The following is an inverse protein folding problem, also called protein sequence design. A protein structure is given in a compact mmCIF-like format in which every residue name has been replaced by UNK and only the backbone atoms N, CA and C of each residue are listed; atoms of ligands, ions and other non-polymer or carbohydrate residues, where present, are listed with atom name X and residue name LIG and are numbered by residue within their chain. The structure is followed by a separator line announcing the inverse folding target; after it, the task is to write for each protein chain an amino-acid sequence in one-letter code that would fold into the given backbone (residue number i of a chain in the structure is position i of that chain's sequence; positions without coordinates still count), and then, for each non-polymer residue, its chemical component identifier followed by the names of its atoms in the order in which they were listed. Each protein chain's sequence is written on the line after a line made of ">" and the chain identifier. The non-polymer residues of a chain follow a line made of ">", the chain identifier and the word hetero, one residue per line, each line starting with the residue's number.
data_IF_900755825424
#
_entry.id   IF_900755825424
#
_cell.length_a   1.000
_cell.length_b   1.000
_cell.length_c   1.000
_cell.angle_alpha   90.00
_cell.angle_beta   90.00
_cell.angle_gamma   90.00
#
_symmetry.space_group_name_H-M   'P 1'
#
loop_
_entity.id
_entity.type
_entity.pdbx_description
1 polymer ?
#
# COMPACT_ATOMS: atom_id res chain seq x y z
N UNK A 1 20.09 0.29 27.05
CA UNK A 1 18.57 0.95 26.86
C UNK A 1 17.74 0.25 26.47
N UNK A 2 16.95 -0.37 27.07
CA UNK A 2 15.56 -1.39 25.90
C UNK A 2 14.69 -0.11 25.71
N UNK A 3 14.76 -0.20 24.33
CA UNK A 3 13.85 0.40 23.30
C UNK A 3 12.42 -0.56 23.20
N UNK A 4 11.47 0.07 23.64
CA UNK A 4 10.54 -0.52 23.57
C UNK A 4 9.50 0.32 22.42
N UNK A 5 9.37 -0.78 21.23
CA UNK A 5 8.38 -0.27 19.95
C UNK A 5 7.00 -0.69 20.50
N UNK A 6 6.32 0.37 20.77
CA UNK A 6 4.73 0.79 21.20
C UNK A 6 4.08 1.06 19.73
N UNK A 7 2.73 0.00 18.96
CA UNK A 7 1.85 -0.26 18.32
C UNK A 7 1.23 1.33 18.64
N UNK A 8 1.13 2.30 18.13
CA UNK A 8 0.00 3.49 18.12
C UNK A 8 -1.51 3.26 17.58
N UNK A 9 -2.38 2.81 18.06
CA UNK A 9 -3.76 2.72 17.67
C UNK A 9 -4.14 3.80 17.43
N UNK A 10 -5.31 4.09 15.98
CA UNK A 10 -5.93 4.73 15.71
C UNK A 10 -6.74 5.57 16.47
N UNK A 11 -6.88 7.29 17.14
CA UNK A 11 -7.86 7.32 17.52
C UNK A 11 -9.24 7.72 16.70
N UNK A 12 -8.77 7.94 15.46
CA UNK A 12 -10.00 8.39 14.56
C UNK A 12 -9.48 7.87 13.03
N UNK A 13 -10.92 8.16 11.65
CA UNK A 13 -10.22 7.82 10.57
C UNK A 13 -9.41 9.32 9.96
N UNK A 14 -8.45 9.92 10.49
CA UNK A 14 -7.53 10.70 9.88
C UNK A 14 -6.36 10.27 9.25
N UNK A 15 -5.81 10.84 8.46
CA UNK A 15 -4.54 10.05 7.61
C UNK A 15 -3.34 10.13 8.90
N UNK A 16 -3.50 11.26 9.10
CA UNK A 16 -1.97 11.31 10.33
C UNK A 16 -2.50 10.16 11.68
N UNK A 17 -3.12 10.00 12.14
CA UNK A 17 -3.62 8.53 13.22
C UNK A 17 -3.60 7.20 12.44
N UNK A 18 -4.10 6.93 10.97
CA UNK A 18 -3.51 5.74 10.22
C UNK A 18 -2.04 5.69 10.13
N UNK A 19 -1.56 6.44 9.57
CA UNK A 19 -0.12 6.62 9.45
C UNK A 19 0.65 6.08 9.92
N UNK A 20 0.52 6.98 11.53
CA UNK A 20 1.21 6.97 12.77
C UNK A 20 0.96 5.13 12.91
N UNK A 21 -0.08 4.81 13.05
CA UNK A 21 -0.50 3.65 13.25
C UNK A 21 0.20 1.99 12.58
N UNK A 22 -0.36 2.31 11.04
CA UNK A 22 0.72 1.81 10.37
C UNK A 22 2.04 1.30 10.38
N UNK A 23 2.96 2.24 10.50
CA UNK A 23 4.49 2.73 10.39
C UNK A 23 5.05 1.77 11.91
N UNK A 24 3.98 2.55 12.94
CA UNK A 24 4.71 1.53 14.47
C UNK A 24 4.12 0.45 14.50
N UNK A 25 2.77 -0.17 13.42
CA UNK A 25 2.77 -1.74 13.63
C UNK A 25 3.96 -2.55 12.74
N UNK A 26 4.31 -1.34 11.15
CA UNK A 26 5.39 -2.35 10.20
C UNK A 26 6.76 -2.22 11.14
N UNK A 27 7.40 -1.11 11.72
CA UNK A 27 8.47 -0.94 12.58
C UNK A 27 8.22 -2.31 13.94
N UNK A 28 7.49 -2.48 14.53
CA UNK A 28 7.61 -3.22 15.81
C UNK A 28 7.34 -4.95 14.57
N UNK A 29 6.95 -4.82 13.89
CA UNK A 29 6.80 -6.34 13.01
C UNK A 29 8.56 -6.99 12.45
N UNK A 30 9.05 -5.51 11.62
CA UNK A 30 10.30 -5.70 11.39
C UNK A 30 11.37 -6.25 12.67
N UNK A 31 11.12 -5.33 13.44
CA UNK A 31 12.46 -5.37 14.77
C UNK A 31 12.15 -6.93 15.65
N UNK A 32 10.62 -7.90 15.75
CA UNK A 32 10.55 -8.84 16.49
C UNK A 32 11.25 -10.01 15.80
N UNK A 33 10.60 -9.98 14.43
CA UNK A 33 11.17 -10.99 13.32
C UNK A 33 12.18 -10.97 12.95
N UNK A 34 12.95 -9.82 13.06
CA UNK A 34 14.24 -9.56 12.87
C UNK A 34 15.50 -9.64 14.42
N UNK A 35 14.96 -10.17 14.95
CA UNK A 35 15.19 -10.56 16.72
C UNK A 35 15.14 -11.68 16.78
N UNK A 36 14.27 -12.53 16.27
CA UNK A 36 14.27 -13.98 16.01
C UNK A 36 15.22 -14.51 14.92
N UNK A 37 15.31 -13.59 13.48
CA UNK A 37 16.57 -14.37 12.91
C UNK A 37 17.63 -13.68 13.46
N UNK A 38 18.16 -12.83 14.42
CA UNK A 38 19.63 -12.31 14.70
C UNK A 38 20.06 -13.90 15.99
N UNK A 39 18.58 -13.78 17.18
CA UNK A 39 18.88 -14.85 17.80
C UNK A 39 18.91 -16.47 17.10
N UNK A 40 18.60 -16.79 15.89
CA UNK A 40 18.87 -17.84 15.27
C UNK A 40 19.99 -18.01 14.82
N UNK A 41 20.18 -16.99 14.05
CA UNK A 41 21.57 -16.71 13.35
C UNK A 41 22.92 -16.51 14.52
N UNK A 42 22.47 -16.06 15.35
CA UNK A 42 23.50 -16.22 16.46
C UNK A 42 23.57 -17.74 16.81
N UNK A 43 22.43 -18.20 17.37
CA UNK A 43 22.92 -20.26 17.58
C UNK A 43 23.79 -20.74 16.83
N UNK A 44 23.56 -20.35 14.96
CA UNK A 44 23.87 -21.05 14.54
C UNK A 44 24.84 -20.74 13.40
N UNK A 45 25.46 -19.58 13.23
CA UNK A 45 26.52 -19.37 12.61
C UNK A 45 27.46 -18.10 13.71
N UNK A 46 27.02 -17.66 14.89
CA UNK A 46 27.39 -17.11 15.95
C UNK A 46 27.99 -15.69 15.67
N UNK A 47 28.39 -14.44 16.36
CA UNK A 47 27.49 -13.17 16.16
C UNK A 47 28.02 -12.47 15.26
N UNK A 48 28.97 -13.07 13.71
CA UNK A 48 29.25 -12.49 12.80
C UNK A 48 28.08 -13.12 11.72
N UNK A 49 27.09 -13.79 12.02
CA UNK A 49 26.31 -14.26 11.40
C UNK A 49 25.95 -13.43 9.87
N UNK A 50 25.26 -11.60 10.26
CA UNK A 50 24.59 -11.06 9.73
C UNK A 50 25.42 -10.79 8.86
N UNK A 51 26.96 -10.13 9.33
CA UNK A 51 28.49 -9.55 8.02
C UNK A 51 28.48 -10.28 7.24
N UNK A 52 28.78 -11.71 7.55
CA UNK A 52 28.79 -13.32 6.70
C UNK A 52 27.94 -13.20 5.70
N UNK A 53 26.56 -12.85 5.81
CA UNK A 53 24.95 -13.28 4.86
C UNK A 53 25.52 -11.83 4.36
N UNK A 54 25.77 -10.69 4.67
CA UNK A 54 26.00 -9.56 3.75
C UNK A 54 26.85 -9.76 2.85
N UNK A 55 28.20 -10.43 2.99
CA UNK A 55 29.19 -10.57 2.38
C UNK A 55 28.76 -11.59 1.07
N UNK A 56 28.24 -12.75 1.32
CA UNK A 56 27.49 -13.77 0.35
C UNK A 56 26.69 -12.95 -0.66
N UNK A 57 25.61 -12.20 0.13
CA UNK A 57 24.75 -11.30 -0.78
C UNK A 57 25.31 -10.56 -1.43
N UNK A 58 26.21 -9.82 -1.16
CA UNK A 58 27.31 -8.41 -2.25
C UNK A 58 28.16 -9.43 -3.19
N UNK A 59 28.25 -10.58 -2.84
CA UNK A 59 29.40 -11.51 -3.72
C UNK A 59 27.84 -11.61 -5.45
N UNK A 60 26.75 -12.27 -4.71
CA UNK A 60 25.57 -12.65 -5.38
C UNK A 60 24.83 -11.12 -6.49
N UNK A 61 24.38 -10.32 -5.99
CA UNK A 61 24.32 -9.22 -6.27
C UNK A 61 24.59 -7.94 -5.29
N UNK A 62 25.05 -7.52 -6.15
CA UNK A 62 25.71 -6.07 -5.56
C UNK A 62 25.07 -4.91 -5.40
N UNK A 63 23.67 -4.75 -5.65
CA UNK A 63 22.26 -3.76 -5.75
C UNK A 63 21.75 -4.21 -4.40
N UNK A 64 21.65 -5.30 -3.82
CA UNK A 64 20.63 -5.10 -2.79
C UNK A 64 21.36 -6.20 -1.33
N UNK A 65 21.77 -5.05 -1.03
CA UNK A 65 22.60 -5.60 0.31
C UNK A 65 22.06 -5.26 1.40
N UNK A 66 21.73 -6.21 2.30
CA UNK A 66 20.89 -5.60 3.25
C UNK A 66 21.94 -4.76 4.31
N UNK A 67 21.72 -3.74 4.75
CA UNK A 67 22.19 -2.46 5.76
C UNK A 67 21.81 -2.65 7.03
N UNK A 68 20.58 -3.03 7.42
CA UNK A 68 19.96 -3.50 8.97
C UNK A 68 19.38 -4.69 9.47
N UNK A 69 19.74 -5.48 10.29
CA UNK A 69 19.06 -6.96 10.20
C UNK A 69 17.98 -6.57 10.70
N UNK A 70 17.32 -5.77 10.96
CA UNK A 70 16.12 -5.55 11.82
C UNK A 70 14.54 -5.01 11.08
N UNK A 71 15.31 -3.97 9.70
CA UNK A 71 14.74 -3.39 8.37
C UNK A 71 13.80 -4.42 7.99
N UNK A 72 12.11 -4.08 7.91
CA UNK A 72 11.03 -4.63 7.72
C UNK A 72 11.75 -5.23 5.98
N UNK A 73 12.31 -4.22 5.28
CA UNK A 73 12.83 -4.96 3.70
C UNK A 73 13.53 -5.82 3.75
N UNK A 74 14.25 -6.02 4.91
CA UNK A 74 15.67 -6.99 4.80
C UNK A 74 14.69 -8.55 5.27
N UNK A 75 14.03 -8.42 6.83
CA UNK A 75 13.52 -9.38 7.07
C UNK A 75 12.36 -10.14 6.40
N UNK A 76 11.60 -9.63 5.62
CA UNK A 76 10.39 -10.44 4.88
C UNK A 76 11.20 -10.45 3.68
N UNK A 77 12.53 -9.57 2.86
CA UNK A 77 13.05 -9.81 1.87
C UNK A 77 13.93 -11.36 1.77
N UNK A 78 14.62 -11.17 2.41
CA UNK A 78 15.23 -12.41 2.72
C UNK A 78 15.09 -13.69 2.94
N UNK A 79 14.18 -14.56 3.27
CA UNK A 79 13.67 -15.29 3.02
C UNK A 79 12.73 -15.53 1.80
N UNK A 80 12.12 -14.65 1.39
CA UNK A 80 11.56 -14.66 -0.08
C UNK A 80 11.85 -14.91 -1.52
N UNK A 81 12.85 -14.19 -1.22
CA UNK A 81 14.04 -14.12 -3.01
C UNK A 81 15.06 -14.98 -2.95
N UNK A 82 15.38 -15.55 -1.44
CA UNK A 82 16.37 -16.06 -1.21
C UNK A 82 16.27 -17.48 -0.54
N UNK A 83 15.37 -18.74 -1.50
CA UNK A 83 14.98 -19.90 -0.93
C UNK A 83 15.64 -21.02 -0.03
N UNK A 84 16.91 -20.43 -0.38
CA UNK A 84 18.42 -21.14 0.50
C UNK A 84 19.20 -20.20 1.29
N UNK A 85 18.16 -19.40 1.67
CA UNK A 85 18.19 -18.34 3.09
C UNK A 85 18.53 -19.14 4.76
N UNK A 86 19.38 -19.38 5.27
CA UNK A 86 19.81 -20.09 6.38
C UNK A 86 18.36 -19.58 7.47
N UNK A 87 18.24 -18.26 7.29
CA UNK A 87 16.90 -18.03 8.24
C UNK A 87 15.35 -18.97 7.84
N UNK A 88 15.42 -19.06 6.92
CA UNK A 88 13.80 -20.00 6.66
C UNK A 88 13.78 -21.07 7.22
N UNK A 89 14.99 -21.49 7.99
CA UNK A 89 15.32 -22.67 9.20
C UNK A 89 14.35 -22.10 10.49
N UNK A 90 14.07 -20.96 10.86
CA UNK A 90 13.23 -20.70 12.09
C UNK A 90 11.88 -19.77 11.43
N UNK A 91 11.65 -20.35 10.62
CA UNK A 91 10.14 -19.93 10.15
C UNK A 91 9.24 -21.16 9.63
N UNK A 92 8.27 -21.21 9.82
CA UNK A 92 7.14 -22.34 8.66
C UNK A 92 7.59 -22.31 7.65
N UNK A 93 7.54 -23.51 7.42
CA UNK A 93 7.50 -24.34 6.23
C UNK A 93 6.27 -24.38 5.52
N UNK A 94 6.76 -24.40 4.20
CA UNK A 94 5.36 -24.38 2.90
C UNK A 94 5.32 -23.16 2.20
N UNK A 95 4.89 -23.34 1.32
CA UNK A 95 4.37 -22.30 -0.18
C UNK A 95 3.18 -21.69 0.55
N UNK A 96 2.17 -21.63 1.22
CA UNK A 96 1.07 -20.69 1.74
C UNK A 96 1.86 -19.88 2.94
N UNK A 97 2.72 -20.20 3.92
CA UNK A 97 3.35 -19.24 4.63
C UNK A 97 4.31 -17.77 4.14
N UNK A 98 4.97 -18.21 3.02
CA UNK A 98 5.38 -17.51 2.31
C UNK A 98 4.73 -16.69 1.26
N UNK A 99 3.58 -17.14 0.71
CA UNK A 99 2.78 -16.66 0.18
C UNK A 99 2.04 -15.22 1.06
N UNK A 100 2.20 -15.42 2.56
CA UNK A 100 1.43 -14.29 3.42
C UNK A 100 2.72 -13.57 3.37
N UNK A 101 3.94 -14.37 3.60
CA UNK A 101 4.98 -12.52 3.74
C UNK A 101 5.24 -12.02 2.75
N UNK A 102 4.70 -12.65 1.38
CA UNK A 102 4.26 -11.82 0.34
C UNK A 102 3.40 -10.84 0.43
N UNK A 103 2.57 -11.01 1.36
CA UNK A 103 1.50 -10.55 0.77
C UNK A 103 1.99 -8.93 2.12
N UNK A 104 2.66 -9.17 3.21
CA UNK A 104 3.07 -8.43 3.92
C UNK A 104 4.32 -7.37 3.02
N UNK A 105 5.12 -8.14 2.80
CA UNK A 105 6.33 -7.53 1.48
C UNK A 105 5.29 -6.32 0.26
N UNK A 106 4.29 -7.11 0.15
CA UNK A 106 3.53 -5.97 -1.54
C UNK A 106 2.56 -5.24 -0.45
N UNK A 107 2.18 -5.23 0.70
CA UNK A 107 1.00 -4.14 1.89
C UNK A 107 2.49 -2.81 1.77
N UNK A 108 3.76 -3.59 2.51
CA UNK A 108 4.73 -2.35 2.89
C UNK A 108 5.21 -1.32 1.55
N UNK A 109 4.91 -2.15 -0.08
CA UNK A 109 5.86 -1.46 -0.78
C UNK A 109 4.39 -0.70 -1.25
N UNK A 110 3.44 -0.97 -1.15
CA UNK A 110 1.93 0.06 -1.34
C UNK A 110 2.33 1.53 -0.71
N UNK A 111 2.33 1.12 0.42
CA UNK A 111 2.36 2.17 1.39
C UNK A 111 3.62 3.06 1.53
N UNK A 112 5.07 2.60 0.87
CA UNK A 112 6.04 3.31 1.34
C UNK A 112 6.41 4.09 -0.29
N UNK A 113 5.51 3.37 -1.26
CA UNK A 113 5.48 4.20 -2.80
C UNK A 113 4.17 4.68 -2.57
N UNK A 114 3.43 5.31 -2.21
CA UNK A 114 2.10 6.21 -1.10
C UNK A 114 1.39 5.07 -2.42
N UNK A 115 1.07 4.11 -3.21
CA UNK A 115 0.22 3.34 -3.73
C UNK A 115 -1.44 3.51 -3.27
N UNK A 116 -1.09 3.51 -1.94
CA UNK A 116 -2.59 3.49 -0.89
C UNK A 116 -2.87 4.42 -0.58
N UNK A 117 -4.49 4.57 -0.37
CA UNK A 117 -4.79 5.77 0.45
C UNK A 117 -4.97 5.41 1.80
N UNK A 118 -4.30 6.55 3.07
CA UNK A 118 -3.99 5.95 4.32
C UNK A 118 -5.72 6.26 5.06
N UNK A 119 -6.45 5.34 5.11
CA UNK A 119 -7.28 4.95 5.75
C UNK A 119 -7.88 3.59 6.76
N UNK A 120 -9.00 3.62 6.98
CA UNK A 120 -8.90 2.47 8.01
C UNK A 120 -9.13 1.22 7.20
N UNK A 121 -9.98 1.37 6.23
CA UNK A 121 -9.86 -0.27 5.14
C UNK A 121 -8.44 -0.13 4.70
N UNK A 122 -7.06 0.32 4.66
CA UNK A 122 -5.94 -0.48 3.92
C UNK A 122 -5.01 -0.12 5.34
N UNK A 123 -5.47 -0.02 6.55
CA UNK A 123 -4.83 -0.18 8.05
C UNK A 123 -5.39 -1.66 8.11
N UNK A 124 -6.83 -1.36 8.80
CA UNK A 124 -7.18 -3.25 9.11
C UNK A 124 -6.38 -3.92 7.70
N UNK A 125 -6.32 -3.91 6.53
CA UNK A 125 -5.77 -4.70 5.24
C UNK A 125 -4.11 -5.14 6.00
N UNK A 126 -3.11 -3.95 6.10
CA UNK A 126 -2.24 -3.96 6.59
C UNK A 126 -1.84 -5.06 8.13
N UNK A 127 -2.95 -4.41 9.18
CA UNK A 127 -2.97 -5.41 10.54
C UNK A 127 -3.49 -6.82 10.02
N UNK A 128 -3.91 -7.24 9.49
CA UNK A 128 -4.49 -8.51 9.00
C UNK A 128 -3.08 -9.53 8.21
N UNK A 129 -2.54 -8.73 7.37
CA UNK A 129 -1.46 -9.39 6.80
C UNK A 129 -0.55 -10.00 7.84
N UNK A 130 -0.17 -8.56 8.44
CA UNK A 130 0.64 -8.91 10.22
C UNK A 130 0.30 -9.67 10.75
N UNK A 131 -0.70 -9.94 11.41
CA UNK A 131 -1.17 -10.78 12.14
C UNK A 131 -1.29 -12.28 11.71
N UNK A 132 -1.81 -12.32 10.14
CA UNK A 132 -1.42 -13.67 9.84
C UNK A 132 -0.02 -14.18 10.14
N UNK A 133 0.56 -13.41 9.38
CA UNK A 133 2.30 -14.17 9.56
C UNK A 133 3.08 -13.75 11.02
N UNK A 134 2.18 -13.12 12.02
CA UNK A 134 2.71 -13.37 13.19
C UNK A 134 2.44 -14.47 13.94
N UNK A 135 1.06 -14.66 14.10
CA UNK A 135 0.44 -15.56 14.74
C UNK A 135 1.23 -17.20 13.76
N UNK A 136 1.23 -17.39 12.82
CA UNK A 136 2.14 -18.47 12.46
C UNK A 136 3.63 -18.81 12.83
N UNK A 137 4.17 -17.50 12.63
CA UNK A 137 5.65 -17.58 13.79
C UNK A 137 5.58 -17.70 15.07
N UNK A 138 4.19 -17.25 15.73
CA UNK A 138 4.55 -17.29 17.26
C UNK A 138 5.13 -15.93 17.80
N UNK A 139 4.91 -14.64 17.50
CA UNK A 139 5.27 -13.36 17.44
C UNK A 139 4.15 -12.83 18.24
N UNK A 140 4.97 -12.16 19.68
CA UNK A 140 3.74 -11.01 19.90
C UNK A 140 3.15 -9.93 19.34
N UNK A 141 3.85 -9.18 18.12
CA UNK A 141 2.87 -8.57 17.23
C UNK A 141 1.72 -9.02 16.78
N UNK A 142 1.36 -10.24 17.00
CA UNK A 142 0.18 -10.52 16.82
C UNK A 142 -0.87 -9.97 17.53
N UNK A 143 -0.97 -9.51 18.81
CA UNK A 143 -1.56 -9.30 19.86
C UNK A 143 -1.90 -7.72 19.66
N UNK A 144 -1.11 -6.97 19.33
CA UNK A 144 -1.09 -5.62 19.03
C UNK A 144 -1.90 -5.46 17.60
N UNK A 145 -1.30 -5.67 16.46
CA UNK A 145 -2.45 -6.50 15.31
C UNK A 145 -3.66 -6.65 15.31
N UNK A 146 -4.54 -7.51 16.48
CA UNK A 146 -5.47 -7.84 16.72
C UNK A 146 -5.82 -6.67 17.34
N UNK A 147 -5.03 -6.03 17.80
CA UNK A 147 -5.60 -4.69 18.84
C UNK A 147 -5.97 -3.21 17.81
N UNK A 148 -5.44 -3.26 16.63
CA UNK A 148 -5.37 -2.38 15.55
C UNK A 148 -7.40 -2.42 14.74
N UNK A 149 -6.57 -4.08 14.40
CA UNK A 149 -8.19 -4.66 13.77
C UNK A 149 -9.28 -4.02 14.89
N UNK A 150 -9.45 -4.43 16.47
CA UNK A 150 -10.59 -3.90 16.54
C UNK A 150 -11.01 -2.76 16.36
N UNK A 151 -9.62 -1.69 17.25
CA UNK A 151 -9.75 -0.23 17.57
C UNK A 151 -10.49 0.07 15.81
N UNK A 152 -10.16 -0.43 14.77
CA UNK A 152 -10.62 0.12 13.34
C UNK A 152 -11.86 -0.61 13.06
N UNK A 153 -12.62 -1.23 13.65
CA UNK A 153 -14.08 -1.62 13.93
C UNK A 153 -14.45 -0.68 14.83
N UNK A 154 -14.11 -0.67 16.27
CA UNK A 154 -14.75 0.34 17.04
C UNK A 154 -15.24 1.60 16.54
N UNK A 155 -13.84 2.72 15.50
CA UNK A 155 -14.24 3.80 14.94
C UNK A 155 -15.67 3.50 14.06
N UNK A 156 -14.97 2.66 13.27
CA UNK A 156 -16.72 2.65 11.95
C UNK A 156 -17.60 2.22 12.87
N UNK A 157 -17.86 1.85 14.05
CA UNK A 157 -19.02 1.40 14.59
C UNK A 157 -19.51 3.13 15.14
N UNK A 158 -18.70 4.16 15.56
CA UNK A 158 -18.88 4.82 16.71
C UNK A 158 -18.82 4.59 17.87
N UNK A 159 -18.14 3.69 18.06
CA UNK A 159 -18.07 3.35 19.28
C UNK A 159 -17.05 3.83 19.83
N UNK A 160 -15.92 4.87 19.71
CA UNK A 160 -14.73 4.77 19.70
C UNK A 160 -14.48 6.52 19.40
N UNK A 161 -13.96 7.40 20.24
CA UNK A 161 -13.79 7.45 21.23
C UNK A 161 -14.97 6.88 22.43
N UNK A 162 -14.59 6.02 23.32
CA UNK A 162 -15.89 5.93 24.46
C UNK A 162 -16.40 7.21 25.27
N UNK A 163 -17.88 7.64 25.12
CA UNK A 163 -18.13 8.50 26.12
C UNK A 163 -17.19 8.57 27.47
N UNK A 164 -16.35 9.55 27.36
CA UNK A 164 -15.61 9.38 29.11
C UNK A 164 -14.59 8.49 29.11
N UNK A 165 -13.63 7.98 28.15
CA UNK A 165 -12.88 7.46 28.62
C UNK A 165 -12.07 7.94 28.38
N UNK A 166 -10.41 8.66 29.10
CA UNK A 166 -9.32 8.69 29.17
C UNK A 166 -8.28 8.26 28.14
N UNK A 167 -7.42 8.45 26.87
CA UNK A 167 -6.83 7.74 26.08
C UNK A 167 -6.34 6.51 26.41
N UNK A 168 -6.80 5.26 26.13
CA UNK A 168 -6.40 4.00 26.24
C UNK A 168 -4.87 4.26 25.92
N UNK A 169 -4.37 3.85 26.82
CA UNK A 169 -2.55 3.67 26.50
C UNK A 169 -2.39 2.35 25.43
N UNK A 170 -1.61 2.56 24.47
CA UNK A 170 -0.98 2.11 23.48
C UNK A 170 -0.27 0.92 23.82
N UNK A 171 -0.82 -0.61 23.16
CA UNK A 171 -0.52 -1.37 23.71
C UNK A 171 1.65 -1.76 23.09
N UNK A 172 2.12 -2.10 24.40
CA UNK A 172 3.58 -2.16 24.35
C UNK A 172 4.17 -2.74 24.13
N UNK A 173 4.98 -3.41 22.97
CA UNK A 173 5.71 -4.45 22.99
C UNK A 173 7.43 -4.02 23.55
N UNK A 174 7.61 -5.04 24.69
CA UNK A 174 9.07 -4.88 25.11
C UNK A 174 10.27 -5.38 24.18
N UNK A 175 10.79 -4.90 23.08
CA UNK A 175 11.08 -6.15 21.93
C UNK A 175 12.81 -5.31 22.04
N UNK A 176 13.84 -6.40 22.54
CA UNK A 176 15.37 -5.91 23.33
C UNK A 176 15.90 -5.63 21.92
N UNK A 177 15.80 -5.01 21.11
CA UNK A 177 16.56 -3.69 20.05
C UNK A 177 17.64 -2.99 20.75
N UNK A 178 18.82 -2.88 20.08
CA UNK A 178 19.73 -1.76 20.34
C UNK A 178 19.39 -0.18 20.09
N UNK A 179 18.94 0.81 21.10
CA UNK A 179 18.76 2.42 20.98
C UNK A 179 19.19 3.09 19.37
N UNK A 180 20.40 2.58 18.82
CA UNK A 180 21.08 3.12 17.99
C UNK A 180 20.11 2.29 16.58
N UNK A 181 19.93 1.24 16.70
CA UNK A 181 19.00 0.19 15.31
C UNK A 181 17.16 1.05 15.23
N UNK A 182 16.89 1.50 16.36
CA UNK A 182 15.68 2.07 16.52
C UNK A 182 15.22 3.46 15.71
N UNK A 183 16.69 3.83 16.14
CA UNK A 183 16.33 5.18 15.45
C UNK A 183 17.14 5.36 13.96
N UNK A 184 17.35 4.34 13.64
CA UNK A 184 18.27 4.17 12.17
C UNK A 184 16.59 3.68 11.50
N UNK A 185 15.97 2.70 12.13
CA UNK A 185 14.49 2.28 10.95
C UNK A 185 13.77 3.50 11.15
N UNK A 186 13.66 4.70 12.47
CA UNK A 186 12.62 5.79 12.30
C UNK A 186 13.13 7.09 11.48
N UNK A 187 14.86 7.08 10.96
CA UNK A 187 15.39 8.09 10.25
C UNK A 187 15.15 7.59 8.75
N UNK A 188 15.29 6.61 8.14
CA UNK A 188 15.56 6.34 6.53
C UNK A 188 14.15 6.19 6.06
N UNK A 189 12.96 5.74 7.34
CA UNK A 189 11.69 5.98 6.57
C UNK A 189 11.45 7.35 5.99
N UNK A 190 11.41 8.57 6.23
CA UNK A 190 11.29 9.71 6.08
C UNK A 190 12.31 10.85 5.06
N UNK A 191 13.23 9.84 4.77
CA UNK A 191 14.18 10.60 3.37
C UNK A 191 14.20 10.21 2.00
N UNK A 192 13.28 9.25 1.48
CA UNK A 192 13.35 8.46 0.32
C UNK A 192 12.01 9.11 -0.87
N UNK A 193 11.64 10.57 -0.99
CA UNK A 193 11.31 11.18 -2.03
C UNK A 193 11.63 11.69 -2.80
N UNK A 194 12.41 11.56 -3.85
CA UNK A 194 13.14 12.44 -5.28
C UNK A 194 13.25 11.88 -6.64
N UNK A 195 12.41 12.25 -7.50
CA UNK A 195 13.23 12.50 -8.86
C UNK A 195 12.08 12.37 -10.31
N UNK A 196 12.45 13.86 -10.65
CA UNK A 196 11.98 14.16 -12.03
C UNK A 196 10.96 13.40 -12.59
N UNK A 197 10.23 14.50 -13.09
CA UNK A 197 9.84 15.27 -14.74
C UNK A 197 9.68 14.63 -15.91
N UNK A 198 8.41 14.08 -15.87
CA UNK A 198 6.49 14.45 -16.24
C UNK A 198 5.75 14.21 -15.36
N UNK A 199 4.68 15.15 -16.19
CA UNK A 199 3.55 14.79 -14.90
C UNK A 199 2.94 13.52 -13.91
N UNK A 200 3.31 13.81 -13.08
CA UNK A 200 2.66 12.58 -12.05
C UNK A 200 1.61 11.79 -12.60
N UNK A 201 1.12 10.43 -12.41
CA UNK A 201 0.13 9.80 -12.91
C UNK A 201 -0.94 10.60 -12.51
N UNK A 202 -2.29 9.93 -13.22
CA UNK A 202 -3.35 10.39 -12.76
C UNK A 202 -3.88 9.64 -11.24
N UNK A 203 -3.93 10.75 -10.35
CA UNK A 203 -4.24 9.92 -8.64
C UNK A 203 -3.07 9.52 -7.86
N UNK A 204 -2.21 10.22 -8.51
CA UNK A 204 -0.77 10.01 -7.61
C UNK A 204 -0.29 11.87 -7.19
N UNK A 205 0.48 12.13 -6.19
CA UNK A 205 1.49 13.27 -5.83
C UNK A 205 1.46 14.50 -6.69
N UNK A 206 1.02 15.52 -6.22
CA UNK A 206 1.18 16.78 -7.18
C UNK A 206 2.76 17.14 -6.54
N UNK A 207 3.68 17.07 -7.48
CA UNK A 207 5.00 17.51 -6.93
C UNK A 207 5.56 18.59 -7.42
N UNK A 208 4.77 19.57 -8.41
CA UNK A 208 5.54 20.96 -8.60
C UNK A 208 4.34 22.05 -7.60
N UNK A 209 4.80 23.36 -8.45
CA UNK A 209 4.33 24.33 -7.72
C UNK A 209 2.69 24.63 -7.50
N UNK A 210 1.70 24.98 -6.73
CA UNK A 210 0.89 24.87 -7.11
C UNK A 210 0.10 25.69 -7.94
N UNK A 211 -0.70 24.98 -8.98
CA UNK A 211 -1.07 26.28 -9.91
C UNK A 211 -2.20 27.53 -9.69
N UNK A 212 -2.03 28.56 -10.22
CA UNK A 212 -3.06 29.50 -9.69
C UNK A 212 -4.57 29.62 -9.95
N UNK A 213 -5.14 29.07 -11.03
CA UNK A 213 -6.42 29.33 -11.36
C UNK A 213 -7.16 28.09 -10.54
N UNK A 214 -8.08 29.00 -10.08
CA UNK A 214 -9.17 28.06 -9.41
C UNK A 214 -10.30 27.60 -9.87
N UNK A 215 -10.92 26.64 -9.60
CA UNK A 215 -12.11 26.02 -9.92
C UNK A 215 -12.50 25.55 -8.87
N UNK A 216 -14.12 25.25 -9.10
CA UNK A 216 -15.08 24.72 -7.75
C UNK A 216 -15.61 23.62 -8.62
N UNK A 217 -15.17 22.35 -8.29
CA UNK A 217 -16.30 21.39 -8.45
C UNK A 217 -17.61 21.03 -7.47
N UNK A 218 -18.64 21.21 -7.72
CA UNK A 218 -19.91 21.35 -6.87
C UNK A 218 -20.26 19.67 -6.97
N UNK A 219 -21.25 19.61 -6.29
CA UNK A 219 -21.73 18.18 -5.67
C UNK A 219 -22.46 17.77 -6.82
N UNK A 220 -23.62 18.52 -7.77
CA UNK A 220 -24.20 18.55 -9.16
C UNK A 220 -23.30 18.03 -10.04
N UNK A 221 -21.92 18.02 -10.05
CA UNK A 221 -21.49 17.27 -11.58
C UNK A 221 -20.95 18.46 -12.48
N UNK A 222 -20.62 19.90 -11.76
CA UNK A 222 -20.56 21.04 -12.15
C UNK A 222 -19.26 21.55 -12.15
N UNK A 223 -18.35 22.08 -13.02
CA UNK A 223 -16.67 22.43 -13.09
C UNK A 223 -16.94 24.08 -13.38
N UNK A 224 -16.43 25.39 -12.07
CA UNK A 224 -17.24 26.45 -12.33
C UNK A 224 -15.47 26.90 -12.07
N UNK A 225 -15.02 28.10 -13.10
CA UNK A 225 -13.93 28.83 -12.60
C UNK A 225 -14.08 29.74 -12.00
N UNK A 226 -13.56 30.13 -10.99
CA UNK A 226 -13.77 31.14 -9.72
C UNK A 226 -13.38 32.59 -9.93
N UNK A 227 -12.17 32.58 -11.18
CA UNK A 227 -12.12 33.65 -11.35
C UNK A 227 -12.97 34.69 -12.78
N UNK A 228 -13.18 33.85 -13.62
CA UNK A 228 -14.21 33.89 -14.77
C UNK A 228 -15.92 34.16 -14.42
N UNK A 229 -16.37 33.12 -13.61
CA UNK A 229 -17.34 32.52 -13.28
C UNK A 229 -18.07 31.43 -14.36
N UNK A 230 -17.42 31.01 -15.46
CA UNK A 230 -17.65 30.02 -16.15
C UNK A 230 -17.89 28.67 -16.35
N UNK A 231 -18.50 27.94 -16.72
CA UNK A 231 -18.99 26.53 -16.93
C UNK A 231 -17.53 26.15 -17.34
N UNK A 232 -16.76 25.26 -17.07
CA UNK A 232 -15.65 24.57 -17.76
C UNK A 232 -16.16 23.36 -17.96
N UNK A 233 -17.13 22.33 -17.71
CA UNK A 233 -17.35 21.22 -17.87
C UNK A 233 -17.16 21.13 -19.85
N UNK A 234 -17.75 22.15 -20.71
CA UNK A 234 -17.39 21.93 -22.02
C UNK A 234 -16.19 21.61 -22.14
N UNK A 235 -15.24 21.87 -21.85
CA UNK A 235 -13.40 20.88 -21.73
C UNK A 235 -13.22 19.93 -21.86
N UNK A 236 -13.93 19.50 -21.32
CA UNK A 236 -14.15 17.92 -20.90
C UNK A 236 -14.81 17.12 -22.13
N UNK A 237 -15.67 18.04 -22.83
CA UNK A 237 -16.53 17.17 -23.53
C UNK A 237 -17.20 16.32 -23.33
N UNK A 238 -17.21 15.02 -24.19
CA UNK A 238 -18.37 14.04 -23.87
C UNK A 238 -17.95 13.30 -22.65
N UNK A 239 -16.93 12.94 -21.95
CA UNK A 239 -16.63 12.52 -21.21
C UNK A 239 -16.59 13.09 -19.66
N UNK A 240 -17.39 14.13 -20.09
CA UNK A 240 -17.53 14.98 -18.89
C UNK A 240 -18.05 14.59 -17.23
N UNK A 241 -19.19 13.65 -17.84
CA UNK A 241 -20.25 13.21 -16.65
C UNK A 241 -19.28 12.16 -16.15
N UNK A 242 -18.14 11.47 -16.57
CA UNK A 242 -17.62 10.33 -16.17
C UNK A 242 -16.74 10.93 -15.55
N UNK A 243 -15.55 11.71 -15.68
CA UNK A 243 -14.36 12.92 -15.14
C UNK A 243 -14.98 13.22 -13.79
N UNK A 244 -16.21 13.96 -13.87
CA UNK A 244 -16.54 14.67 -12.97
C UNK A 244 -17.15 13.78 -12.02
N UNK A 245 -18.08 12.64 -12.36
CA UNK A 245 -18.09 11.64 -10.98
C UNK A 245 -16.98 11.27 -10.64
N UNK A 246 -16.25 10.40 -10.81
CA UNK A 246 -14.85 10.37 -10.49
C UNK A 246 -14.19 10.99 -9.58
N UNK A 247 -14.14 12.64 -9.94
CA UNK A 247 -13.76 13.64 -9.41
C UNK A 247 -14.52 14.14 -8.29
N UNK A 248 -15.49 13.59 -8.27
CA UNK A 248 -16.39 13.89 -6.80
C UNK A 248 -16.06 13.23 -6.21
N UNK A 249 -16.21 11.36 -6.68
CA UNK A 249 -15.77 10.07 -5.85
C UNK A 249 -14.93 10.14 -4.69
N UNK A 250 -13.81 11.17 -5.31
CA UNK A 250 -12.72 11.33 -4.60
C UNK A 250 -12.43 12.40 -3.44
N UNK A 251 -13.88 12.95 -3.11
CA UNK A 251 -14.40 14.21 -2.09
C UNK A 251 -13.32 15.15 -1.98
N UNK A 252 -12.44 16.23 -3.48
CA UNK A 252 -11.55 16.86 -2.45
C UNK A 252 -11.98 18.04 -1.88
N UNK A 253 -11.02 18.18 -0.59
CA UNK A 253 -11.33 19.94 -0.19
C UNK A 253 -11.39 20.69 -0.95
N UNK A 254 -12.05 21.55 -0.77
CA UNK A 254 -11.86 23.03 -0.82
C UNK A 254 -11.81 23.02 -2.47
N UNK A 255 -10.97 23.83 -2.76
CA UNK A 255 -10.83 24.41 -4.48
C UNK A 255 -10.10 23.35 -5.11
N UNK A 256 -10.13 23.51 -6.29
CA UNK A 256 -9.26 23.05 -7.27
C UNK A 256 -8.71 23.64 -8.10
N UNK A 257 -7.72 22.88 -8.38
CA UNK A 257 -6.26 24.35 -9.48
C UNK A 257 -5.97 23.74 -10.64
N UNK A 258 -6.11 24.28 -11.06
CA UNK A 258 -5.52 23.99 -12.87
C UNK A 258 -4.47 24.93 -13.43
N UNK A 259 -3.81 23.62 -13.50
CA UNK A 259 -2.08 24.37 -14.53
C UNK A 259 -2.67 24.61 -16.14
N UNK A 260 -1.78 25.40 -16.84
CA UNK A 260 -1.97 25.88 -18.04
C UNK A 260 -1.96 24.84 -19.01
N UNK A 261 -1.18 23.52 -18.94
CA UNK A 261 -1.31 22.54 -19.72
C UNK A 261 -3.17 21.85 -19.42
N UNK A 262 -3.75 22.02 -18.70
CA UNK A 262 -5.31 21.58 -17.73
C UNK A 262 -5.09 20.56 -16.94
N UNK A 263 -4.18 20.28 -16.41
CA UNK A 263 -3.50 19.67 -15.37
C UNK A 263 -3.92 19.83 -14.17
N UNK A 264 -5.25 18.51 -13.85
CA UNK A 264 -6.48 19.74 -12.56
C UNK A 264 -5.91 19.28 -11.26
N UNK A 265 -5.39 19.91 -10.45
CA UNK A 265 -5.04 19.20 -9.17
C UNK A 265 -5.97 19.65 -7.86
N UNK A 266 -6.25 18.55 -7.01
CA UNK A 266 -6.99 18.93 -5.52
C UNK A 266 -6.38 18.49 -4.40
N UNK A 267 -7.04 18.89 -3.61
CA UNK A 267 -6.83 18.63 -1.85
C UNK A 267 -7.60 17.52 -1.76
N UNK A 268 -6.85 16.42 -1.64
CA UNK A 268 -7.65 15.05 -1.16
C UNK A 268 -6.97 14.69 0.44
N UNK A 269 -7.62 14.72 1.44
CA UNK A 269 -7.36 14.54 2.39
C UNK A 269 -5.72 15.41 3.26
N UNK A 270 -5.63 16.53 2.65
CA UNK A 270 -4.60 17.65 3.12
C UNK A 270 -3.55 17.58 1.86
N UNK A 271 -3.57 16.44 0.81
CA UNK A 271 -2.53 16.49 0.08
C UNK A 271 -2.53 16.76 -1.42
N UNK A 272 -2.08 17.23 -1.96
CA UNK A 272 -2.11 17.07 -3.50
C UNK A 272 -1.83 16.76 -4.51
N UNK A 273 -2.95 16.23 -4.97
CA UNK A 273 -3.63 14.61 -5.96
C UNK A 273 -3.53 15.22 -7.04
N UNK A 274 -3.13 15.00 -8.53
CA UNK A 274 -3.49 15.33 -9.71
C UNK A 274 -4.84 14.67 -9.94
N UNK A 275 -5.59 15.06 -10.50
CA UNK A 275 -7.44 14.55 -10.21
C UNK A 275 -7.58 13.86 -12.05
N UNK A 276 -6.41 14.65 -12.56
CA UNK A 276 -6.99 14.44 -14.13
C UNK A 276 -6.80 16.26 -15.12
N UNK A 277 -7.12 16.52 -16.37
CA UNK A 277 -6.82 17.21 -17.29
C UNK A 277 -7.93 17.98 -17.66
N UNK A 278 -8.10 19.08 -17.42
CA UNK A 278 -9.13 19.98 -18.61
C UNK A 278 -8.65 19.78 -20.14
N UNK A 279 -9.48 19.18 -20.82
CA UNK A 279 -9.15 19.21 -22.11
C UNK A 279 -8.45 17.84 -22.26
N UNK A 280 -7.20 17.96 -23.95
CA UNK A 280 -6.84 16.53 -24.20
C UNK A 280 -5.42 16.63 -23.16
N UNK A 281 -5.63 15.15 -22.88
CA UNK A 281 -4.40 14.55 -21.72
C UNK A 281 -2.92 14.31 -22.35
N UNK A 282 -2.19 14.89 -21.99
CA UNK A 282 -1.02 14.94 -22.40
C UNK A 282 -0.76 13.36 -22.66
N UNK A 283 -0.22 12.84 -23.66
CA UNK A 283 0.34 11.73 -24.07
C UNK A 283 1.09 10.53 -22.91
N UNK A 284 0.34 10.03 -21.79
CA UNK A 284 0.52 9.25 -21.17
C UNK A 284 0.95 7.88 -21.21
N UNK A 285 1.64 7.30 -21.01
CA UNK A 285 2.40 5.90 -20.82
C UNK A 285 1.57 5.08 -21.16
N UNK A 286 1.14 4.30 -21.97
CA UNK A 286 -0.67 3.98 -21.49
C UNK A 286 -0.29 2.23 -20.70
N UNK A 287 0.79 2.27 -20.22
CA UNK A 287 1.61 0.66 -19.60
C UNK A 287 1.97 1.91 -18.32
N UNK A 288 1.50 2.96 -17.77
CA UNK A 288 1.69 3.56 -16.57
C UNK A 288 0.03 3.09 -15.65
N UNK A 289 0.06 2.75 -14.23
CA UNK A 289 -0.83 2.45 -13.61
C UNK A 289 -1.56 3.58 -13.25
N UNK A 290 -2.91 3.66 -13.44
CA UNK A 290 -4.03 4.91 -13.28
C UNK A 290 -4.61 4.45 -11.87
N UNK A 291 -4.81 5.87 -11.54
CA UNK A 291 -5.87 5.68 -9.97
C UNK A 291 -5.38 5.00 -8.95
N UNK A 292 -5.69 4.91 -7.80
CA UNK A 292 -5.82 4.45 -6.73
C UNK A 292 -5.95 3.15 -6.59
N UNK A 293 -4.98 2.28 -5.69
CA UNK A 293 -5.08 0.92 -5.19
C UNK A 293 -6.70 0.69 -4.60
N UNK A 294 -7.43 0.32 -5.23
CA UNK A 294 -9.16 -0.39 -3.90
C UNK A 294 -8.18 -1.76 -3.03
N UNK A 295 -8.92 -1.79 -1.82
CA UNK A 295 -8.55 -2.37 -0.82
C UNK A 295 -9.06 -3.69 -0.77
N UNK A 296 -8.99 -4.61 -2.10
CA UNK A 296 -8.59 -5.83 -2.67
C UNK A 296 -7.33 -6.44 -2.48
N UNK A 297 -6.83 -7.65 -2.61
CA UNK A 297 -6.11 -7.97 -3.19
C UNK A 297 -6.65 -9.43 -3.77
N UNK A 298 -5.50 -10.02 -4.29
CA UNK A 298 -5.81 -10.76 -5.57
C UNK A 298 -4.97 -11.95 -5.76
N UNK A 299 -4.47 -13.07 -6.10
CA UNK A 299 -3.65 -14.02 -6.38
C UNK A 299 -3.90 -14.68 -7.78
N UNK A 300 -2.87 -14.73 -8.67
CA UNK A 300 -3.16 -15.87 -9.91
C UNK A 300 -2.75 -17.00 -8.90
N UNK A 301 -3.67 -18.16 -8.95
CA UNK A 301 -3.61 -19.50 -8.39
C UNK A 301 -3.81 -20.64 -9.08
N UNK A 302 -3.07 -21.72 -10.10
CA UNK A 302 -3.86 -22.48 -10.58
C UNK A 302 -4.30 -22.15 -12.29
N UNK A 303 -3.97 -21.04 -12.66
CA UNK A 303 -4.85 -20.21 -14.26
C UNK A 303 -6.18 -20.37 -13.58
N UNK A 304 -6.60 -19.57 -12.42
CA UNK A 304 -7.51 -18.52 -12.35
C UNK A 304 -6.91 -17.30 -10.97
N UNK A 305 -7.71 -16.34 -10.80
CA UNK A 305 -7.29 -15.28 -9.81
C UNK A 305 -8.53 -15.20 -8.60
N UNK A 306 -7.64 -15.40 -7.34
CA UNK A 306 -8.68 -15.47 -6.30
C UNK A 306 -8.80 -14.48 -5.51
N UNK A 307 -9.45 -13.62 -5.44
CA UNK A 307 -9.45 -12.99 -3.74
C UNK A 307 -8.88 -13.15 -2.55
N UNK A 308 -7.94 -13.17 -1.96
CA UNK A 308 -7.35 -13.23 -1.21
C UNK A 308 -7.67 -12.91 0.22
N UNK A 309 -8.94 -12.35 0.22
CA UNK A 309 -9.71 -12.08 1.35
C UNK A 309 -10.67 -12.86 1.56
N UNK A 310 -11.63 -13.30 0.50
CA UNK A 310 -13.09 -13.87 0.65
C UNK A 310 -12.71 -14.93 0.21
N UNK A 311 -11.81 -15.81 -0.45
CA UNK A 311 -11.12 -16.79 -1.31
C UNK A 311 -11.76 -17.36 -2.17
N UNK A 312 -13.04 -16.12 -3.11
CA UNK A 312 -13.78 -16.40 -4.06
C UNK A 312 -12.51 -16.44 -5.01
N UNK A 313 -13.33 -16.95 -6.34
CA UNK A 313 -12.49 -17.28 -7.69
C UNK A 313 -13.11 -16.41 -8.44
N UNK A 314 -12.18 -15.89 -8.78
CA UNK A 314 -12.93 -14.58 -10.37
C UNK A 314 -13.53 -15.79 -11.67
N UNK A 315 -13.35 -17.27 -11.82
CA UNK A 315 -14.05 -17.85 -12.83
C UNK A 315 -15.34 -17.70 -12.18
N UNK A 316 -15.88 -17.87 -11.07
CA UNK A 316 -17.13 -18.00 -10.18
C UNK A 316 -17.75 -17.18 -10.33
N UNK A 317 -17.18 -15.94 -10.14
CA UNK A 317 -17.84 -14.67 -9.74
C UNK A 317 -18.13 -13.45 -10.30
N UNK A 318 -17.23 -13.62 -11.62
CA UNK A 318 -17.55 -12.63 -13.04
C UNK A 318 -18.45 -13.03 -13.96
N UNK A 319 -19.21 -11.74 -14.34
CA UNK A 319 -20.78 -11.41 -14.81
C UNK A 319 -20.13 -12.15 -16.90
N UNK A 320 -18.84 -11.90 -17.25
CA UNK A 320 -18.64 -12.23 -18.61
C UNK A 320 -17.48 -13.40 -18.20
N UNK A 321 -17.06 -14.03 -19.22
CA UNK A 321 -16.48 -15.06 -19.02
C UNK A 321 -14.74 -14.55 -18.80
N UNK A 322 -14.57 -14.94 -17.63
CA UNK A 322 -12.77 -14.55 -17.43
C UNK A 322 -11.56 -14.76 -18.23
N UNK A 323 -11.60 -15.79 -18.93
CA UNK A 323 -11.11 -16.99 -19.37
C UNK A 323 -9.62 -16.50 -20.21
N UNK A 324 -10.26 -15.55 -20.91
CA UNK A 324 -9.00 -14.70 -22.03
C UNK A 324 -8.07 -13.78 -21.00
N UNK A 325 -8.81 -13.34 -20.15
CA UNK A 325 -7.92 -12.39 -19.14
C UNK A 325 -6.85 -13.13 -18.20
N UNK A 326 -7.83 -14.55 -17.84
CA UNK A 326 -6.96 -15.07 -16.83
C UNK A 326 -6.04 -15.78 -17.43
N UNK A 327 -5.98 -16.30 -18.91
CA UNK A 327 -5.11 -16.81 -19.90
C UNK A 327 -3.86 -15.87 -19.75
N UNK A 328 -4.24 -14.34 -20.43
CA UNK A 328 -3.50 -13.74 -20.20
C UNK A 328 -2.64 -12.92 -19.32
N UNK A 329 -3.12 -12.97 -18.15
CA UNK A 329 -2.25 -13.03 -16.47
C UNK A 329 -1.43 -14.51 -16.37
N UNK A 330 -2.25 -15.86 -16.34
CA UNK A 330 -1.10 -16.72 -16.50
C UNK A 330 0.49 -16.25 -17.65
N UNK A 331 0.27 -16.29 -18.46
CA UNK A 331 1.11 -15.89 -19.28
C UNK A 331 2.28 -15.02 -19.25
N UNK A 332 1.86 -13.85 -18.38
CA UNK A 332 2.39 -12.94 -17.90
C UNK A 332 2.91 -12.95 -16.36
N UNK A 333 2.49 -13.40 -15.47
CA UNK A 333 3.23 -13.65 -14.36
C UNK A 333 3.12 -15.34 -13.79
N UNK A 334 3.95 -15.07 -12.78
CA UNK A 334 4.16 -17.18 -12.33
C UNK A 334 3.13 -17.24 -11.15
N UNK A 335 2.80 -18.28 -11.53
CA UNK A 335 1.47 -18.62 -10.56
C UNK A 335 2.09 -18.51 -8.55
N UNK A 336 0.91 -18.21 -8.35
CA UNK A 336 0.98 -17.40 -6.90
C UNK A 336 1.07 -15.94 -6.73
N UNK A 337 1.95 -14.92 -7.74
CA UNK A 337 1.72 -13.45 -8.13
C UNK A 337 0.87 -12.62 -7.09
N UNK A 338 0.88 -12.03 -6.65
CA UNK A 338 -0.04 -11.00 -5.94
C UNK A 338 -0.26 -9.81 -7.07
N UNK A 339 -1.83 -9.74 -7.15
CA UNK A 339 -2.22 -9.15 -8.08
C UNK A 339 -3.21 -7.73 -7.53
N UNK A 340 -2.74 -6.42 -7.88
CA UNK A 340 -3.55 -5.47 -6.81
C UNK A 340 -4.79 -4.36 -8.26
N UNK A 341 -5.30 -4.22 -7.64
CA UNK A 341 -6.59 -3.43 -8.75
C UNK A 341 -6.17 -1.85 -8.39
N UNK A 342 -6.58 -1.31 -9.60
CA UNK A 342 -6.63 0.50 -9.56
C UNK A 342 -7.83 0.87 -9.07
N UNK A 343 -8.10 2.16 -8.92
CA UNK A 343 -10.03 2.45 -9.48
C UNK A 343 -10.23 2.82 -10.34
N UNK A 344 -9.03 2.70 -11.28
CA UNK A 344 -9.43 2.96 -13.28
C UNK A 344 -9.64 1.88 -13.82
N UNK A 345 -9.55 0.47 -12.91
CA UNK A 345 -9.63 -0.56 -13.54
C UNK A 345 -8.34 -1.01 -13.81
N UNK A 346 -7.18 -0.83 -13.81
CA UNK A 346 -6.09 -1.28 -13.82
C UNK A 346 -5.46 -2.37 -12.84
N UNK A 347 -4.93 -3.44 -13.49
CA UNK A 347 -4.28 -4.72 -12.78
C UNK A 347 -2.93 -4.26 -12.44
N UNK A 348 -2.26 -4.79 -11.49
CA UNK A 348 -1.18 -4.04 -11.33
C UNK A 348 -0.32 -5.01 -10.34
N UNK A 349 1.29 -4.86 -10.56
CA UNK A 349 1.89 -5.66 -9.58
C UNK A 349 3.01 -4.99 -8.64
N UNK A 350 2.96 -4.97 -7.50
CA UNK A 350 3.79 -4.17 -7.06
C UNK A 350 5.28 -5.34 -6.77
N UNK A 351 6.28 -4.32 -7.31
CA UNK A 351 7.69 -4.59 -7.15
C UNK A 351 8.74 -3.87 -6.38
N UNK A 352 9.77 -3.91 -6.23
CA UNK A 352 10.43 -2.93 -5.02
C UNK A 352 10.53 -1.46 -6.20
N UNK A 353 10.40 -1.02 -6.94
CA UNK A 353 9.97 0.16 -7.80
C UNK A 353 9.12 0.72 -7.67
N UNK A 354 7.53 0.44 -7.38
CA UNK A 354 6.62 0.84 -7.75
C UNK A 354 5.04 -0.23 -8.50
N UNK A 355 4.39 0.51 -8.74
CA UNK A 355 3.31 -0.61 -9.04
C UNK A 355 3.32 -0.63 -10.38
N UNK A 356 3.48 -1.81 -11.66
CA UNK A 356 3.41 -2.05 -13.13
C UNK A 356 2.60 -2.54 -13.19
N UNK A 357 1.83 -1.93 -14.15
CA UNK A 357 0.36 -2.32 -15.13
C UNK A 357 0.69 -3.35 -15.49
N UNK A 358 -0.33 -4.59 -15.84
CA UNK A 358 -0.15 -5.65 -16.41
C UNK A 358 -1.25 -5.74 -17.33
N UNK A 359 -2.37 -5.03 -16.93
CA UNK A 359 -3.69 -5.05 -17.70
C UNK A 359 -4.90 -4.06 -17.86
N UNK A 360 -5.85 -4.06 -18.42
CA UNK A 360 -7.17 -2.94 -17.64
C UNK A 360 -8.21 -3.99 -17.25
N UNK A 361 -9.35 -4.01 -16.70
CA UNK A 361 -10.48 -4.45 -16.60
C UNK A 361 -11.37 -3.90 -16.49
N UNK A 362 -12.85 -4.52 -16.32
CA UNK A 362 -13.96 -3.96 -16.24
C UNK A 362 -14.75 -4.24 -15.29
N UNK A 363 -15.46 -3.73 -15.06
CA UNK A 363 -16.49 -4.33 -13.41
C UNK A 363 -17.26 -5.61 -13.85
N UNK A 364 -18.02 -5.55 -15.74
CA UNK A 364 -18.04 -7.52 -16.05
C UNK A 364 -17.22 -8.00 -16.10
N UNK A 365 -15.91 -7.55 -16.33
CA UNK A 365 -14.84 -9.22 -16.33
C UNK A 365 -13.90 -9.22 -15.33
N UNK A 366 -14.90 -8.53 -13.84
CA UNK A 366 -13.68 -8.80 -12.50
C UNK A 366 -14.77 -8.95 -12.10
N UNK A 367 -14.02 -9.42 -10.32
CA UNK A 367 -15.32 -9.58 -9.45
C UNK A 367 -15.87 -8.95 -9.38
N UNK A 368 -17.40 -8.55 -9.32
CA UNK A 368 -18.27 -7.46 -8.84
C UNK A 368 -18.17 -6.58 -8.02
N UNK A 369 -18.79 -5.18 -7.97
CA UNK A 369 -18.58 -4.42 -6.66
C UNK A 369 -17.05 -3.72 -6.36
N UNK A 370 -16.14 -4.43 -6.84
CA UNK A 370 -14.40 -4.09 -7.06
C UNK A 370 -14.12 -3.03 -8.23
N UNK A 371 -14.98 -3.13 -8.70
CA UNK A 371 -14.40 -1.72 -9.86
C UNK A 371 -15.56 -1.16 -10.51
N UNK A 372 -15.60 0.20 -9.77
CA UNK A 372 -16.10 1.68 -9.84
C UNK A 372 -15.89 2.04 -11.09
N UNK A 373 -16.57 1.98 -12.30
CA UNK A 373 -17.11 1.93 -13.61
C UNK A 373 -17.94 3.18 -13.37
#
# INVERSE_FOLDING_TARGET
>A
MMTTVSVTLPEAEDAGQVLASYHTLMAAFGLELGKRYDDYGHQVAGPGWFETLRAARQAEHAKFVPKNRFDPSFVIGEPLFHSTSPLRACLPKGKEFYDFLDDVRTTRNAWQHYSVEPNLDSLEEAAIVVHQVADRVGLAIAGPAEAVLERVESIRRGEWPLAGTAPTESPTIEVEADQETVDEVHREEVASTARQATRPPVGYPWTEEMPERRVRLTVSGGLVDLDSGESLAGLLGDRAPTILAQWISLRPKGELRVADDGATVGYIKGRRILLGFLGEEPAVDPDAPRGFLVPHRYRLKRGDVVDSMSGAHLSDVAVDDPSALVAALAGALPDGSAIRLTTAGDLVVLNDEGPVKITSVTASTWFPDHVSI
#
